data_IF_278578909511
#
_entry.id   IF_278578909511
#
_cell.length_a   1.000
_cell.length_b   1.000
_cell.length_c   1.000
_cell.angle_alpha   90.00
_cell.angle_beta   90.00
_cell.angle_gamma   90.00
#
_symmetry.space_group_name_H-M   'P 1'
#
loop_
_entity.id
_entity.type
_entity.pdbx_description
1 polymer ?
#
# COMPACT_ATOMS: atom_id res chain seq x y z
N UNK A 1 -23.20 39.55 -51.97
CA UNK A 1 -23.38 38.67 -52.05
C UNK A 1 -22.59 38.57 -50.38
N UNK A 2 -22.80 37.62 -49.79
CA UNK A 2 -22.36 37.54 -48.29
C UNK A 2 -21.48 37.33 -47.94
N UNK A 3 -21.05 37.97 -46.98
CA UNK A 3 -20.03 37.80 -45.85
C UNK A 3 -20.12 36.49 -45.33
N UNK A 4 -19.16 35.45 -44.79
CA UNK A 4 -19.26 34.08 -43.93
C UNK A 4 -18.35 34.42 -43.27
N UNK A 5 -18.65 34.86 -41.90
CA UNK A 5 -17.94 34.43 -40.60
C UNK A 5 -17.93 32.95 -40.65
N UNK A 6 -16.63 32.39 -40.18
CA UNK A 6 -16.55 30.97 -39.68
C UNK A 6 -15.95 30.92 -38.36
N UNK A 7 -16.62 30.48 -37.58
CA UNK A 7 -17.12 30.27 -35.98
C UNK A 7 -15.85 29.67 -35.36
N UNK A 8 -15.48 30.40 -34.03
CA UNK A 8 -14.54 29.79 -32.72
C UNK A 8 -15.55 28.61 -32.55
N UNK A 9 -14.81 27.34 -32.63
CA UNK A 9 -15.59 25.76 -31.91
C UNK A 9 -15.15 25.54 -30.54
N UNK A 10 -15.88 26.02 -29.89
CA UNK A 10 -15.50 25.83 -28.38
C UNK A 10 -15.66 24.36 -27.64
N UNK A 11 -14.24 24.63 -27.25
CA UNK A 11 -14.69 22.88 -26.35
C UNK A 11 -15.59 22.68 -25.18
N UNK A 12 -16.69 21.95 -25.31
CA UNK A 12 -17.60 21.54 -24.28
C UNK A 12 -16.63 20.87 -23.14
N UNK A 13 -15.89 21.19 -22.47
CA UNK A 13 -15.53 20.46 -21.25
C UNK A 13 -16.43 19.56 -20.58
N UNK A 14 -16.88 17.94 -20.96
CA UNK A 14 -17.38 17.16 -20.24
C UNK A 14 -17.03 16.54 -18.80
N UNK A 15 -17.22 17.27 -18.11
CA UNK A 15 -17.24 17.36 -16.17
C UNK A 15 -18.07 16.59 -16.51
N UNK A 16 -17.82 15.03 -16.35
CA UNK A 16 -18.70 13.84 -15.67
C UNK A 16 -19.08 14.06 -14.74
N UNK A 17 -20.19 14.68 -14.04
CA UNK A 17 -20.01 14.86 -12.39
C UNK A 17 -20.83 13.56 -12.37
N UNK A 18 -20.25 12.54 -11.46
CA UNK A 18 -20.48 11.24 -10.83
C UNK A 18 -21.31 11.54 -9.58
N UNK A 19 -22.83 11.24 -10.28
CA UNK A 19 -23.80 11.47 -8.86
C UNK A 19 -23.68 10.44 -8.35
N UNK A 20 -23.81 10.49 -7.25
CA UNK A 20 -24.31 10.05 -5.50
C UNK A 20 -24.94 8.77 -5.89
N UNK A 21 -25.48 8.19 -6.91
CA UNK A 21 -26.50 7.01 -7.04
C UNK A 21 -25.88 5.66 -7.33
N UNK A 22 -24.52 5.40 -8.43
CA UNK A 22 -23.89 4.66 -8.84
C UNK A 22 -23.33 3.20 -8.21
N UNK A 23 -23.89 4.10 -6.13
CA UNK A 23 -22.76 3.42 -5.23
C UNK A 23 -23.74 2.45 -4.36
N UNK A 24 -24.68 2.30 -5.43
CA UNK A 24 -25.83 1.24 -4.29
C UNK A 24 -26.00 0.13 -5.16
N UNK A 25 -24.34 -0.96 -5.09
CA UNK A 25 -24.51 -2.58 -5.67
C UNK A 25 -23.98 -2.92 -4.52
N UNK A 26 -24.59 -3.53 -3.57
CA UNK A 26 -24.18 -4.58 -2.88
C UNK A 26 -22.68 -5.03 -2.29
N UNK A 27 -22.28 -3.66 -1.39
CA UNK A 27 -21.41 -4.42 -0.24
C UNK A 27 -21.78 -4.58 0.75
N UNK A 28 -22.24 -5.67 1.04
CA UNK A 28 -22.42 -6.09 2.17
C UNK A 28 -20.84 -5.61 2.98
N UNK A 29 -21.06 -4.77 4.20
CA UNK A 29 -19.88 -4.24 4.82
C UNK A 29 -18.79 -5.51 5.14
N UNK A 30 -18.44 -5.76 4.58
CA UNK A 30 -17.31 -7.17 4.97
C UNK A 30 -16.28 -6.91 6.51
N UNK A 31 -16.25 -6.95 7.44
CA UNK A 31 -15.95 -6.90 8.95
C UNK A 31 -14.49 -7.18 8.62
N UNK A 32 -13.69 -6.28 8.89
CA UNK A 32 -12.19 -7.00 9.08
C UNK A 32 -12.03 -7.71 9.65
N UNK A 33 -11.11 -8.45 9.88
CA UNK A 33 -10.76 -9.26 11.12
C UNK A 33 -10.17 -8.65 12.42
N UNK A 34 -9.96 -8.99 13.32
CA UNK A 34 -9.72 -8.63 14.80
C UNK A 34 -8.13 -8.79 14.62
N UNK A 35 -7.36 -7.56 15.07
CA UNK A 35 -5.76 -7.48 15.06
C UNK A 35 -5.39 -7.70 16.52
N UNK A 36 -4.98 -8.54 17.46
CA UNK A 36 -4.45 -8.52 18.50
C UNK A 36 -2.89 -7.64 18.68
N UNK A 37 -2.84 -6.98 19.88
CA UNK A 37 -2.05 -6.25 19.83
C UNK A 37 -0.81 -6.62 20.16
N UNK A 38 0.66 -6.12 19.86
CA UNK A 38 1.66 -6.68 20.11
C UNK A 38 2.69 -5.55 20.46
N UNK A 39 3.07 -5.64 21.55
CA UNK A 39 4.03 -4.22 22.44
C UNK A 39 5.27 -4.55 21.90
N UNK A 40 6.15 -6.05 22.03
CA UNK A 40 7.21 -6.51 22.06
C UNK A 40 7.31 -6.22 20.32
N UNK A 41 7.00 -5.36 19.41
CA UNK A 41 7.76 -5.11 17.95
C UNK A 41 9.27 -4.40 18.53
N UNK A 42 9.88 -4.27 17.19
CA UNK A 42 11.39 -3.72 17.24
C UNK A 42 11.34 -3.65 16.00
N UNK A 43 12.04 -2.85 15.70
CA UNK A 43 12.82 -1.83 14.32
C UNK A 43 13.84 -2.53 13.86
N UNK A 44 13.74 -3.08 12.75
CA UNK A 44 15.39 -3.38 11.99
C UNK A 44 15.40 -2.59 11.34
N UNK A 45 16.85 -1.43 11.32
CA UNK A 45 17.01 -0.44 10.90
C UNK A 45 17.64 -0.84 9.15
N UNK A 46 17.18 -0.85 8.27
CA UNK A 46 18.03 -0.85 6.71
C UNK A 46 18.44 0.87 6.16
N UNK A 47 17.96 1.83 6.65
CA UNK A 47 18.27 3.21 6.20
C UNK A 47 18.09 4.16 7.37
N UNK A 48 18.67 4.49 8.50
CA UNK A 48 18.37 5.43 9.59
C UNK A 48 16.70 4.50 10.04
N UNK A 49 16.34 6.03 10.11
CA UNK A 49 14.88 5.90 10.30
C UNK A 49 13.92 6.03 8.92
N UNK A 50 14.91 6.32 7.93
CA UNK A 50 13.98 6.67 6.43
C UNK A 50 14.05 5.32 6.01
N UNK A 51 14.26 4.00 6.24
CA UNK A 51 13.94 2.39 5.68
C UNK A 51 14.03 1.63 7.18
N UNK A 52 12.48 0.85 7.30
CA UNK A 52 12.70 -0.27 8.38
C UNK A 52 12.62 -0.87 8.49
N UNK A 53 12.15 -2.39 8.84
CA UNK A 53 10.98 -3.27 8.94
C UNK A 53 11.13 -3.72 10.23
N UNK A 54 9.76 -4.36 10.23
CA UNK A 54 9.18 -4.54 11.98
C UNK A 54 8.74 -5.96 11.51
N UNK A 55 9.12 -7.39 12.06
CA UNK A 55 8.94 -8.98 11.64
C UNK A 55 7.66 -8.90 12.25
N UNK A 56 6.60 -10.05 12.00
CA UNK A 56 5.97 -10.58 12.97
C UNK A 56 4.78 -9.63 13.06
N UNK A 57 4.44 -8.44 12.46
CA UNK A 57 3.79 -7.58 12.89
C UNK A 57 2.12 -7.87 12.53
N UNK A 58 1.69 -8.46 11.48
CA UNK A 58 1.17 -9.71 11.76
C UNK A 58 1.23 -11.30 12.09
N UNK A 59 0.70 -11.48 12.52
CA UNK A 59 0.69 -13.20 12.73
C UNK A 59 -0.36 -13.84 11.18
N UNK A 60 0.81 -15.12 11.00
CA UNK A 60 -0.04 -15.61 9.50
C UNK A 60 -1.90 -16.26 9.57
N UNK A 61 -2.35 -16.25 10.99
CA UNK A 61 -3.41 -16.00 10.64
C UNK A 61 -4.64 -15.09 10.44
N UNK A 62 -3.68 -13.97 11.11
CA UNK A 62 -4.06 -12.61 10.61
C UNK A 62 -3.66 -12.25 9.34
N UNK A 63 -2.67 -12.32 8.54
CA UNK A 63 -2.76 -12.51 7.60
C UNK A 63 -3.47 -12.91 6.31
N UNK A 64 -3.63 -14.22 6.63
CA UNK A 64 -4.79 -15.20 5.90
C UNK A 64 -6.17 -14.39 5.76
N UNK A 65 -6.59 -14.15 7.29
CA UNK A 65 -7.84 -13.71 7.24
C UNK A 65 -8.08 -11.81 6.52
N UNK A 66 -7.03 -10.94 6.55
CA UNK A 66 -7.06 -10.08 5.84
C UNK A 66 -6.94 -9.98 4.28
N UNK A 67 -6.26 -11.63 3.51
CA UNK A 67 -6.40 -11.57 2.21
C UNK A 67 -7.75 -12.29 1.86
N UNK A 68 -8.37 -13.07 2.88
CA UNK A 68 -9.56 -13.58 2.95
C UNK A 68 -10.91 -12.78 2.60
N UNK A 69 -10.77 -11.67 3.38
CA UNK A 69 -11.92 -10.67 3.20
C UNK A 69 -11.65 -9.48 1.97
N UNK A 70 -10.42 -9.50 1.45
CA UNK A 70 -9.83 -8.52 0.68
C UNK A 70 -10.65 -9.67 -0.08
N UNK A 71 -10.34 -10.58 -0.97
CA UNK A 71 -10.96 -11.66 -1.81
C UNK A 71 -11.91 -11.44 -1.80
N UNK A 72 -12.95 -11.19 -0.65
CA UNK A 72 -14.43 -11.51 -0.70
C UNK A 72 -14.78 -10.29 -1.39
N UNK A 73 -13.89 -8.89 -0.28
CA UNK A 73 -14.41 -7.11 -1.53
C UNK A 73 -14.50 -7.53 -2.94
N UNK A 74 -13.40 -7.79 -3.49
CA UNK A 74 -12.85 -7.76 -4.66
C UNK A 74 -11.50 -6.65 -5.09
N UNK A 75 -10.53 -7.32 -6.06
CA UNK A 75 -10.01 -6.35 -6.68
C UNK A 75 -10.24 -5.73 -7.76
N UNK A 76 -9.93 -4.28 -7.82
CA UNK A 76 -10.31 -3.61 -9.29
C UNK A 76 -8.42 -3.85 -10.11
N UNK A 77 -8.44 -3.94 -10.86
CA UNK A 77 -7.02 -4.30 -12.15
C UNK A 77 -6.18 -3.07 -12.41
N UNK A 78 -4.95 -2.81 -11.86
CA UNK A 78 -4.89 -1.24 -12.33
C UNK A 78 -3.34 -1.09 -13.19
N UNK A 79 -3.62 -0.97 -14.38
CA UNK A 79 -2.60 -1.50 -15.24
C UNK A 79 -2.16 0.03 -15.70
N UNK A 80 -1.20 0.44 -16.26
CA UNK A 80 -1.02 1.63 -17.13
C UNK A 80 -0.25 0.87 -18.44
N UNK A 81 -0.86 2.21 -19.64
CA UNK A 81 -0.53 1.68 -20.89
C UNK A 81 0.52 1.99 -21.54
N UNK A 82 1.90 2.12 -20.19
CA UNK A 82 3.14 2.47 -19.97
C UNK A 82 3.45 3.82 -19.24
N UNK A 83 4.51 4.09 -19.03
CA UNK A 83 4.62 5.71 -18.25
C UNK A 83 4.40 6.40 -19.32
N UNK A 84 3.04 7.18 -18.77
CA UNK A 84 3.04 8.54 -19.42
C UNK A 84 4.09 9.70 -18.63
N UNK A 85 4.29 10.52 -19.77
CA UNK A 85 5.69 11.24 -19.35
C UNK A 85 5.27 11.66 -17.80
N UNK A 86 6.08 11.25 -16.93
CA UNK A 86 6.11 11.54 -15.27
C UNK A 86 5.47 10.19 -14.36
N UNK A 87 4.65 9.46 -15.21
CA UNK A 87 4.05 7.96 -14.34
C UNK A 87 5.03 7.11 -14.52
N UNK A 88 5.19 6.09 -13.11
CA UNK A 88 5.57 4.69 -13.18
C UNK A 88 4.87 3.99 -13.70
N UNK A 89 5.44 3.08 -14.62
CA UNK A 89 4.89 2.02 -15.22
C UNK A 89 3.96 0.71 -13.95
N UNK A 90 2.92 0.99 -14.29
CA UNK A 90 2.34 -0.35 -12.62
C UNK A 90 1.33 -0.87 -13.40
N UNK A 91 1.31 -2.66 -12.95
CA UNK A 91 0.53 -3.39 -13.38
C UNK A 91 0.46 -4.09 -12.21
N UNK A 92 -0.68 -4.30 -11.12
CA UNK A 92 -1.42 -4.72 -9.71
C UNK A 92 -2.97 -4.72 -9.95
N UNK A 93 -3.44 -5.65 -9.44
CA UNK A 93 -5.06 -5.56 -8.62
C UNK A 93 -4.74 -4.68 -7.51
N UNK A 94 -5.91 -3.83 -7.57
CA UNK A 94 -6.09 -2.90 -6.10
C UNK A 94 -7.24 -2.91 -5.48
N UNK A 95 -7.22 -3.37 -4.52
CA UNK A 95 -8.95 -2.59 -3.26
C UNK A 95 -8.06 -1.84 -2.96
N UNK A 96 -9.24 -0.36 -2.73
CA UNK A 96 -9.24 0.83 -1.82
C UNK A 96 -10.39 0.83 -1.17
N UNK A 97 -10.23 0.96 -0.02
CA UNK A 97 -11.30 1.20 1.30
C UNK A 97 -10.65 2.87 1.93
N UNK A 98 -11.87 3.49 2.62
CA UNK A 98 -11.55 4.09 3.65
C UNK A 98 -12.46 3.72 4.63
N UNK A 99 -11.52 3.63 5.64
CA UNK A 99 -12.13 3.22 6.87
C UNK A 99 -11.60 3.65 7.60
N UNK A 100 -11.31 4.77 8.86
CA UNK A 100 -10.97 5.36 9.50
C UNK A 100 -10.79 4.05 11.28
N UNK A 101 -12.20 3.05 11.20
CA UNK A 101 -11.26 2.24 12.00
C UNK A 101 -10.46 1.17 12.25
N UNK A 102 -10.32 0.54 11.37
CA UNK A 102 -9.07 -0.30 10.65
C UNK A 102 -8.12 0.29 10.77
N UNK A 103 -7.77 1.70 10.41
CA UNK A 103 -6.50 2.52 10.37
C UNK A 103 -6.29 2.64 11.86
N UNK A 104 -7.43 3.07 12.83
CA UNK A 104 -6.93 3.19 14.28
C UNK A 104 -6.46 1.73 14.99
N UNK A 105 -7.09 0.83 14.51
CA UNK A 105 -7.09 -0.83 15.18
C UNK A 105 -5.30 -1.10 14.04
N UNK A 106 -4.95 -0.80 12.98
CA UNK A 106 -3.49 -1.47 13.27
C UNK A 106 -2.53 -0.38 13.11
N UNK A 107 -3.13 0.99 13.99
CA UNK A 107 -1.98 2.10 14.59
C UNK A 107 -1.90 1.75 15.96
N UNK A 108 -3.03 1.02 16.64
CA UNK A 108 -2.99 0.89 17.79
C UNK A 108 -2.73 -0.87 18.13
N UNK A 109 -2.29 -1.48 17.54
CA UNK A 109 -1.81 -2.73 17.33
C UNK A 109 -0.02 -3.13 17.96
N UNK A 110 0.31 -1.59 17.75
CA UNK A 110 2.25 -1.49 18.75
C UNK A 110 2.38 -0.42 17.99
N UNK A 111 1.94 -0.36 16.44
CA UNK A 111 2.81 0.80 15.75
C UNK A 111 3.57 1.62 16.34
N UNK A 112 1.99 2.28 17.12
CA UNK A 112 1.71 3.92 18.21
C UNK A 112 3.33 3.87 18.84
N UNK A 113 3.86 2.71 19.14
CA UNK A 113 4.70 2.36 20.00
C UNK A 113 6.27 3.01 19.46
N UNK A 114 6.11 2.27 17.85
CA UNK A 114 7.52 2.19 16.94
C UNK A 114 7.90 3.84 16.69
N UNK A 115 6.80 4.57 16.73
CA UNK A 115 6.88 5.97 15.88
C UNK A 115 6.60 6.97 17.52
N UNK A 116 7.02 6.90 18.29
CA UNK A 116 7.19 7.09 20.04
C UNK A 116 8.26 8.59 19.55
N UNK A 117 9.19 7.82 19.08
CA UNK A 117 10.49 8.74 19.52
C UNK A 117 10.83 9.25 17.83
N UNK A 118 10.22 9.13 17.06
CA UNK A 118 9.83 9.47 15.22
C UNK A 118 9.96 10.90 14.96
N UNK A 119 10.20 11.28 14.81
CA UNK A 119 9.92 13.65 14.77
C UNK A 119 10.18 13.55 13.59
N UNK A 120 9.44 14.27 13.28
CA UNK A 120 9.77 14.94 11.47
C UNK A 120 9.33 16.44 11.51
N UNK A 121 10.69 16.95 11.22
CA UNK A 121 10.58 18.77 11.49
C UNK A 121 9.40 18.86 12.82
N UNK A 122 9.99 18.31 13.56
CA UNK A 122 8.86 18.77 14.89
C UNK A 122 7.83 18.14 14.96
N UNK A 123 6.90 17.84 14.35
CA UNK A 123 5.86 16.84 14.18
C UNK A 123 6.14 15.50 14.64
N UNK A 124 4.73 14.92 15.12
CA UNK A 124 4.87 13.70 15.94
C UNK A 124 3.91 12.79 14.98
N UNK A 125 4.33 11.81 14.74
CA UNK A 125 3.09 10.38 14.45
C UNK A 125 1.68 10.55 15.37
N UNK A 126 0.70 10.88 14.63
CA UNK A 126 -0.41 10.83 15.12
C UNK A 126 -1.64 9.78 15.07
N UNK A 127 -1.20 8.46 13.78
CA UNK A 127 -2.26 7.78 12.90
C UNK A 127 -2.01 7.58 11.84
N UNK A 128 -2.38 6.63 11.23
CA UNK A 128 -2.50 6.23 10.17
C UNK A 128 -3.23 6.89 8.85
N UNK A 129 -3.62 7.12 7.95
CA UNK A 129 -4.60 7.44 6.71
C UNK A 129 -5.18 6.44 6.70
N UNK A 130 -6.60 6.80 6.66
CA UNK A 130 -7.80 6.13 6.34
C UNK A 130 -8.16 5.31 5.05
N UNK A 131 -7.40 5.87 4.20
CA UNK A 131 -7.90 5.42 2.74
C UNK A 131 -6.07 4.59 2.84
N UNK A 132 -6.88 3.40 3.04
CA UNK A 132 -6.07 1.56 3.02
C UNK A 132 -6.45 1.41 1.95
N UNK A 133 -4.81 0.75 1.10
CA UNK A 133 -5.73 0.20 0.02
C UNK A 133 -5.18 -1.12 -0.04
N UNK A 134 -5.32 -2.53 -0.45
CA UNK A 134 -4.53 -3.91 -0.64
C UNK A 134 -4.02 -4.02 -2.08
N UNK A 135 -2.77 -4.32 -2.30
CA UNK A 135 -2.21 -4.53 -3.44
C UNK A 135 -2.18 -6.12 -3.48
N UNK A 136 -2.66 -6.91 -5.25
CA UNK A 136 -2.35 -8.02 -5.29
C UNK A 136 -1.78 -7.99 -6.70
N UNK A 137 -0.62 -8.81 -6.78
CA UNK A 137 0.03 -9.14 -7.73
C UNK A 137 0.42 -10.12 -8.21
N UNK A 138 0.19 -10.37 -9.63
CA UNK A 138 0.14 -12.20 -10.30
C UNK A 138 1.41 -12.17 -11.03
N UNK A 139 1.86 -13.50 -11.62
CA UNK A 139 2.85 -13.45 -11.79
C UNK A 139 2.64 -12.56 -13.40
N UNK A 140 4.10 -11.61 -13.78
CA UNK A 140 4.21 -11.06 -14.22
C UNK A 140 3.80 -9.50 -13.81
N UNK A 141 3.35 -9.31 -12.80
CA UNK A 141 2.98 -8.24 -12.61
C UNK A 141 3.90 -7.42 -11.96
N UNK A 142 4.26 -6.01 -11.79
CA UNK A 142 4.94 -5.56 -10.80
C UNK A 142 4.43 -3.88 -11.14
N UNK A 143 5.32 -2.83 -10.01
CA UNK A 143 5.17 -1.28 -10.27
C UNK A 143 6.50 -0.63 -10.10
N UNK A 144 6.59 -0.28 -11.18
CA UNK A 144 8.55 0.41 -11.84
C UNK A 144 8.23 1.36 -10.51
N UNK A 145 9.69 1.78 -11.05
CA UNK A 145 10.78 2.98 -10.31
C UNK A 145 10.06 4.16 -10.05
N UNK A 146 9.42 4.77 -8.52
CA UNK A 146 8.86 5.78 -8.09
C UNK A 146 9.13 6.54 -7.12
N UNK A 147 8.48 6.94 -6.80
CA UNK A 147 9.02 8.25 -5.92
C UNK A 147 6.97 8.47 -5.44
N UNK A 148 6.82 8.41 -4.11
CA UNK A 148 5.47 8.50 -3.09
C UNK A 148 5.85 9.87 -2.69
N UNK A 149 4.13 10.24 -2.62
CA UNK A 149 4.18 11.34 -2.25
C UNK A 149 3.18 12.11 -0.92
N UNK A 150 3.74 12.31 -0.35
CA UNK A 150 2.89 12.91 0.81
C UNK A 150 1.35 13.46 0.64
N UNK A 151 0.81 12.84 1.61
CA UNK A 151 -0.96 13.20 1.50
C UNK A 151 -1.29 14.69 2.37
N UNK A 152 -1.51 15.82 2.30
CA UNK A 152 -1.96 16.81 2.71
C UNK A 152 -3.77 16.06 3.46
N UNK A 153 -3.95 16.17 4.49
CA UNK A 153 -5.11 15.65 5.42
C UNK A 153 -6.26 16.93 6.07
N UNK A 154 -5.41 18.31 5.37
CA UNK A 154 -5.63 19.21 6.20
C UNK A 154 -5.50 19.11 7.82
N UNK A 155 -5.74 20.83 8.78
CA UNK A 155 -5.58 21.06 10.31
C UNK A 155 -4.10 19.98 10.84
N UNK A 156 -2.98 20.83 9.46
CA UNK A 156 -1.69 20.66 9.80
C UNK A 156 -1.34 18.92 9.81
N UNK A 157 -1.76 18.59 9.41
CA UNK A 157 -1.63 16.61 9.31
C UNK A 157 -1.37 16.62 7.83
N UNK A 158 -0.14 15.78 8.07
CA UNK A 158 0.95 15.07 6.94
C UNK A 158 0.96 13.63 6.77
N UNK A 159 0.89 12.71 5.87
CA UNK A 159 1.50 11.38 5.66
C UNK A 159 3.33 12.07 5.30
N UNK A 160 4.15 10.96 5.87
CA UNK A 160 5.92 11.06 5.75
C UNK A 160 6.15 9.73 5.47
N UNK A 161 5.21 8.22 5.99
CA UNK A 161 5.81 7.63 6.20
C UNK A 161 4.56 6.69 4.85
N UNK A 162 5.36 5.80 4.09
CA UNK A 162 4.65 4.63 3.85
C UNK A 162 4.55 3.30 4.69
N UNK A 163 3.77 2.46 4.88
CA UNK A 163 3.51 1.14 5.72
C UNK A 163 2.96 0.52 4.63
N UNK A 164 3.74 -0.70 4.35
CA UNK A 164 3.76 -2.03 3.99
C UNK A 164 3.48 -3.21 5.01
N UNK A 165 2.67 -3.98 4.44
CA UNK A 165 2.61 -4.71 5.43
C UNK A 165 2.31 -6.00 4.37
N UNK A 166 3.16 -6.92 4.32
CA UNK A 166 3.41 -7.91 3.40
C UNK A 166 2.62 -9.37 4.04
N UNK A 167 1.29 -9.55 3.25
CA UNK A 167 0.46 -10.54 4.28
C UNK A 167 0.56 -12.44 3.43
N UNK A 168 1.74 -11.99 2.30
CA UNK A 168 2.05 -13.61 1.68
C UNK A 168 3.74 -13.62 1.90
N UNK A 169 4.25 -14.23 1.72
CA UNK A 169 6.04 -14.95 1.75
C UNK A 169 6.75 -14.85 2.62
N UNK A 170 8.10 -15.65 1.97
CA UNK A 170 8.93 -16.26 3.31
C UNK A 170 8.69 -18.36 2.71
N UNK A 171 9.82 -18.44 2.85
CA UNK A 171 9.30 -20.25 2.85
C UNK A 171 8.87 -20.92 4.27
N UNK A 172 8.08 -21.64 3.28
CA UNK A 172 7.33 -22.31 4.84
C UNK A 172 7.71 -22.98 5.61
N UNK A 173 7.46 -22.96 6.74
CA UNK A 173 8.04 -23.37 7.81
C UNK A 173 6.80 -24.57 8.43
N UNK A 174 7.03 -26.17 7.51
CA UNK A 174 6.24 -27.15 7.81
C UNK A 174 4.83 -26.80 8.58
N UNK A 175 3.64 -26.33 8.34
CA UNK A 175 2.68 -26.40 8.79
C UNK A 175 1.59 -26.14 7.90
N UNK A 176 0.44 -27.26 7.67
CA UNK A 176 -0.37 -27.59 6.54
C UNK A 176 -0.99 -26.33 6.67
N UNK A 177 -1.16 -25.64 5.65
CA UNK A 177 -2.08 -24.75 5.37
C UNK A 177 -3.00 -25.12 4.88
N UNK A 178 -4.61 -24.98 5.54
CA UNK A 178 -5.48 -25.70 4.65
C UNK A 178 -6.04 -24.40 4.53
N UNK A 179 -5.42 -23.64 2.87
CA UNK A 179 -5.69 -23.18 1.85
C UNK A 179 -6.86 -23.80 0.98
N UNK A 180 -7.30 -24.92 1.24
CA UNK A 180 -7.77 -26.02 0.22
C UNK A 180 -9.02 -24.94 -0.45
N UNK A 181 -9.56 -23.93 -0.14
CA UNK A 181 -10.68 -23.37 -0.65
C UNK A 181 -10.22 -22.42 -1.54
N UNK A 182 -9.03 -22.16 -1.34
CA UNK A 182 -8.53 -21.15 -2.70
C UNK A 182 -8.07 -21.48 -4.26
N UNK A 183 -8.98 -22.17 -4.29
CA UNK A 183 -8.75 -23.05 -6.17
C UNK A 183 -7.62 -21.92 -6.49
N UNK A 184 -6.73 -21.82 -7.47
CA UNK A 184 -5.91 -21.02 -8.23
C UNK A 184 -5.25 -20.33 -7.51
N UNK A 185 -3.31 -20.75 -7.85
CA UNK A 185 -2.29 -19.86 -7.00
C UNK A 185 -1.97 -19.44 -6.05
N UNK A 186 -2.52 -19.62 -5.36
CA UNK A 186 -2.21 -19.14 -3.57
C UNK A 186 -1.45 -20.27 -2.95
N UNK A 187 -1.02 -21.58 -3.42
CA UNK A 187 -0.53 -22.79 -3.20
C UNK A 187 0.83 -22.68 -3.58
N UNK A 188 1.15 -22.07 -4.16
CA UNK A 188 3.06 -22.08 -4.73
C UNK A 188 3.59 -20.74 -3.98
N UNK A 189 4.66 -20.78 -3.37
CA UNK A 189 5.89 -20.39 -2.43
C UNK A 189 5.66 -19.23 -3.77
N UNK A 190 5.58 -18.17 -3.25
CA UNK A 190 6.42 -16.78 -3.67
C UNK A 190 7.29 -16.11 -3.64
N UNK A 191 7.72 -16.09 -5.21
CA UNK A 191 9.60 -16.16 -5.76
C UNK A 191 9.28 -14.78 -6.56
N UNK A 192 10.16 -13.99 -6.03
CA UNK A 192 10.29 -12.60 -6.55
C UNK A 192 8.95 -11.88 -5.98
N UNK A 193 8.73 -10.08 -6.83
CA UNK A 193 7.93 -9.13 -6.08
C UNK A 193 8.68 -8.70 -4.58
N UNK A 194 10.27 -8.35 -5.17
CA UNK A 194 10.92 -7.68 -3.89
C UNK A 194 10.50 -6.11 -3.74
N UNK A 195 10.56 -5.40 -2.77
CA UNK A 195 10.41 -3.91 -2.89
C UNK A 195 12.44 -3.17 -2.53
N UNK A 196 12.26 -2.58 -3.57
CA UNK A 196 13.57 -2.44 -3.86
C UNK A 196 13.49 -0.64 -3.90
N UNK A 197 14.77 -0.28 -2.95
CA UNK A 197 15.08 0.71 -3.63
C UNK A 197 16.50 1.31 -3.66
N UNK A 198 16.73 2.58 -4.55
CA UNK A 198 17.87 3.21 -5.35
C UNK A 198 18.14 4.29 -4.83
N UNK A 199 19.54 5.07 -5.11
CA UNK A 199 20.32 6.03 -4.48
C UNK A 199 19.81 6.94 -5.73
N UNK A 200 20.81 8.37 -5.34
CA UNK A 200 20.28 9.36 -6.96
C UNK A 200 21.60 8.32 -8.02
N UNK A 201 22.67 7.52 -7.51
CA UNK A 201 23.36 7.05 -8.57
C UNK A 201 22.82 6.03 -9.44
N UNK A 202 21.45 5.78 -8.96
CA UNK A 202 21.03 4.32 -9.44
C UNK A 202 21.09 3.17 -8.71
N UNK A 203 22.07 3.08 -7.52
CA UNK A 203 22.34 1.90 -7.16
C UNK A 203 21.62 1.34 -6.30
N UNK A 204 21.39 0.20 -5.91
CA UNK A 204 20.67 -0.40 -4.61
C UNK A 204 20.83 -0.15 -3.42
N UNK A 205 20.26 0.21 -2.85
CA UNK A 205 20.64 0.72 -1.10
C UNK A 205 19.83 -0.37 -0.31
N UNK A 206 18.64 -1.00 -0.90
CA UNK A 206 18.19 -1.98 0.16
C UNK A 206 17.38 -2.50 -1.04
N UNK A 207 16.99 -3.87 -0.57
CA UNK A 207 16.11 -4.83 -1.41
C UNK A 207 15.20 -5.74 -0.15
N UNK A 208 14.54 -5.82 0.11
CA UNK A 208 13.55 -6.44 1.00
C UNK A 208 12.43 -7.45 0.47
N UNK A 209 12.68 -8.32 0.33
CA UNK A 209 12.08 -9.79 -0.10
C UNK A 209 10.39 -9.74 0.97
N UNK A 210 9.32 -10.06 0.28
CA UNK A 210 8.34 -10.02 1.07
C UNK A 210 7.83 -11.48 1.88
N UNK A 211 8.35 -11.00 3.45
CA UNK A 211 8.06 -12.16 4.34
C UNK A 211 6.88 -11.94 5.12
N UNK A 212 6.13 -12.77 5.33
CA UNK A 212 4.47 -13.48 5.89
C UNK A 212 4.66 -12.01 7.22
N UNK A 213 3.78 -11.25 7.54
CA UNK A 213 3.61 -10.27 8.13
C UNK A 213 4.55 -9.41 8.74
N UNK A 214 5.37 -9.53 8.10
CA UNK A 214 6.47 -8.57 8.05
C UNK A 214 6.28 -6.99 7.53
N UNK A 215 6.11 -6.16 8.54
CA UNK A 215 6.08 -4.90 8.15
C UNK A 215 7.32 -4.10 7.45
N UNK A 216 6.97 -2.97 6.14
CA UNK A 216 8.11 -2.18 5.63
C UNK A 216 7.61 -0.49 5.97
N UNK A 217 8.41 0.11 6.16
CA UNK A 217 8.46 1.63 6.47
C UNK A 217 9.41 2.11 5.96
N UNK A 218 8.82 2.98 5.30
CA UNK A 218 9.80 4.20 4.10
C UNK A 218 9.17 4.90 4.13
N UNK A 219 10.46 6.72 4.50
CA UNK A 219 9.88 7.91 4.18
C UNK A 219 9.56 7.96 2.83
N UNK A 220 8.53 9.19 3.34
CA UNK A 220 8.47 9.40 1.30
C UNK A 220 8.07 11.09 1.32
N UNK A 221 7.68 11.62 -0.09
CA UNK A 221 7.33 12.57 -0.75
C UNK A 221 8.97 13.52 -0.09
N UNK A 222 9.41 14.73 0.44
CA UNK A 222 10.57 15.23 0.13
C UNK A 222 11.99 14.44 0.47
N UNK A 223 11.62 13.58 1.34
CA UNK A 223 13.00 12.35 1.45
C UNK A 223 12.51 10.88 0.59
N UNK A 224 11.78 10.66 -0.18
CA UNK A 224 11.42 9.55 -0.59
C UNK A 224 12.68 9.25 -1.79
N UNK A 225 13.13 7.48 -1.59
CA UNK A 225 13.77 7.09 -1.69
C UNK A 225 13.01 6.59 -3.06
N UNK A 226 13.79 6.47 -4.48
CA UNK A 226 13.51 6.15 -5.43
C UNK A 226 13.29 4.43 -5.55
N UNK A 227 12.16 3.72 -5.52
CA UNK A 227 11.62 2.37 -5.64
C UNK A 227 10.95 1.54 -6.11
N UNK A 228 10.72 0.54 -6.21
CA UNK A 228 9.79 -0.05 -7.33
C UNK A 228 9.31 -1.68 -6.07
N UNK A 229 8.49 -2.26 -7.14
CA UNK A 229 8.42 -3.59 -6.36
C UNK A 229 8.07 -4.26 -7.36
N UNK A 230 9.21 -5.49 -7.53
CA UNK A 230 9.63 -6.34 -8.40
C UNK A 230 8.80 -7.18 -9.62
N UNK A 231 9.07 -7.88 -10.15
CA UNK A 231 7.81 -8.49 -10.61
C UNK A 231 8.01 -10.11 -9.94
N UNK A 232 6.83 -10.64 -10.20
CA UNK A 232 6.49 -11.53 -9.50
C UNK A 232 6.27 -12.85 -10.44
N UNK A 233 7.06 -13.67 -10.07
CA UNK A 233 7.82 -14.89 -11.32
C UNK A 233 7.58 -16.09 -10.47
N UNK A 234 6.36 -16.14 -9.67
CA UNK A 234 5.83 -17.56 -9.29
C UNK A 234 4.84 -17.17 -8.16
N UNK A 235 3.87 -17.56 -7.81
CA UNK A 235 2.57 -17.44 -6.88
C UNK A 235 2.04 -16.09 -7.18
N UNK A 236 1.50 -15.73 -5.96
CA UNK A 236 0.87 -14.55 -5.79
C UNK A 236 1.36 -13.70 -4.35
N UNK A 237 2.04 -12.12 -4.92
CA UNK A 237 1.93 -11.19 -3.46
C UNK A 237 0.62 -10.51 -2.99
N UNK A 238 0.36 -10.46 -1.89
CA UNK A 238 -0.62 -9.33 -1.10
C UNK A 238 0.29 -8.65 -0.06
N UNK A 239 -0.54 -7.45 -0.45
CA UNK A 239 0.80 -6.36 0.17
C UNK A 239 -1.43 -5.49 1.15
N UNK A 240 -0.86 -4.92 2.06
CA UNK A 240 -1.40 -4.40 3.04
C UNK A 240 -0.80 -2.86 2.72
N UNK A 241 -1.56 -1.56 2.40
CA UNK A 241 -0.90 -0.38 2.79
C UNK A 241 -1.17 0.81 3.09
N UNK A 242 -0.93 1.49 3.82
CA UNK A 242 -1.46 3.23 5.06
C UNK A 242 -0.45 3.61 4.47
N UNK A 243 -0.53 4.57 5.34
CA UNK A 243 0.45 5.94 5.18
C UNK A 243 0.62 6.28 6.99
N UNK A 244 1.60 6.69 7.39
CA UNK A 244 1.57 7.56 8.74
C UNK A 244 1.55 8.69 8.81
N UNK A 245 0.33 9.27 9.38
CA UNK A 245 0.41 10.77 9.59
C UNK A 245 0.90 11.55 10.92
N UNK A 246 1.51 12.71 10.27
CA UNK A 246 1.83 13.17 11.36
C UNK A 246 1.40 14.69 11.36
N UNK A 247 1.67 15.07 12.62
CA UNK A 247 0.78 16.72 13.00
C UNK A 247 1.88 17.22 14.12
N UNK A 248 1.52 18.48 14.43
CA UNK A 248 2.36 19.31 15.55
C UNK A 248 1.53 18.36 16.65
N UNK A 249 2.74 18.14 17.74
CA UNK A 249 3.09 17.81 18.83
C UNK A 249 2.23 18.80 20.09
N UNK A 250 1.16 18.04 20.82
CA UNK A 250 0.25 18.63 21.92
C UNK A 250 1.38 18.72 23.07
#
# INVERSE_FOLDING_TARGET
MAEAGTRKRKMVDRSRTITSADNKKATAVAKWPSLKSKPDLHITRLQDNDLFTVQNFFTSAESKAFIKTAELIGFEHQGSLGPTKGEAYRDNDRLSVYDPKLADTIWQSGLSLLFSDIKIRGKVAVGLNPNIRFYRYKVGQRFGRHFDGSVDLGEEKRTHYTLLIYLIGGPETEGKSDLSNLKDSASEPLVGGETVFYDSWNEIVAEVAPAEGMALLHIHGDKCMLHEARNVSKGIKYVFRSDVVFACGL
#
